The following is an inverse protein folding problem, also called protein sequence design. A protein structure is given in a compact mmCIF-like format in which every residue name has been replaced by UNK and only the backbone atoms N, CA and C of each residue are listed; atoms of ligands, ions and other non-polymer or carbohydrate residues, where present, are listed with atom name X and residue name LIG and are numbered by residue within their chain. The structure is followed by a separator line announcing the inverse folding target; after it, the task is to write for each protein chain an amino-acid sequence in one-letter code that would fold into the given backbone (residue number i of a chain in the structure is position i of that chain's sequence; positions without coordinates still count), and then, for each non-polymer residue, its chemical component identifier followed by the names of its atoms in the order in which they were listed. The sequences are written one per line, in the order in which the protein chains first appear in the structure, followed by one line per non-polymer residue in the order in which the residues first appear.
data_IF_935642409889
#
_entry.id   IF_935642409889
#
_cell.length_a   1.000
_cell.length_b   1.000
_cell.length_c   1.000
_cell.angle_alpha   90.00
_cell.angle_beta   90.00
_cell.angle_gamma   90.00
#
_symmetry.space_group_name_H-M   'P 1'
#
loop_
_entity.id
_entity.type
_entity.pdbx_description
1 polymer ?
#
# COMPACT_ATOMS: atom_id res chain seq x y z
N UNK A 1 -31.56 43.25 -55.54
CA UNK A 1 -30.14 42.69 -55.83
C UNK A 1 -29.05 43.11 -54.81
N UNK A 2 -28.48 42.25 -53.81
CA UNK A 2 -27.63 42.85 -52.66
C UNK A 2 -28.21 43.96 -51.55
N UNK A 3 -27.77 44.46 -50.84
CA UNK A 3 -27.43 43.89 -49.50
C UNK A 3 -27.27 44.61 -48.43
N UNK A 4 -27.11 44.11 -47.08
CA UNK A 4 -26.36 44.18 -45.59
C UNK A 4 -26.11 45.78 -44.98
N UNK A 5 -26.24 46.00 -43.69
CA UNK A 5 -25.43 46.69 -42.92
C UNK A 5 -26.09 47.63 -42.33
N UNK A 6 -25.26 46.98 -40.98
CA UNK A 6 -26.09 46.63 -39.35
C UNK A 6 -25.19 48.07 -38.42
N UNK A 7 -25.81 48.30 -37.43
CA UNK A 7 -24.94 49.17 -36.33
C UNK A 7 -25.81 50.46 -36.00
N UNK A 8 -25.52 50.69 -35.26
CA UNK A 8 -25.33 50.84 -33.84
C UNK A 8 -26.20 51.75 -32.61
N UNK A 9 -25.87 51.77 -31.49
CA UNK A 9 -26.15 51.86 -30.20
C UNK A 9 -27.50 53.20 -29.81
N UNK A 10 -27.76 53.08 -28.59
CA UNK A 10 -28.40 53.69 -27.67
C UNK A 10 -29.44 52.97 -27.28
N UNK A 11 -29.37 52.83 -25.42
CA UNK A 11 -28.60 53.35 -24.26
C UNK A 11 -29.07 51.86 -23.20
N UNK A 12 -28.70 51.70 -22.07
CA UNK A 12 -29.09 51.44 -20.88
C UNK A 12 -27.92 51.83 -20.42
N UNK A 13 -28.07 52.65 -19.03
CA UNK A 13 -27.60 53.20 -17.72
C UNK A 13 -27.51 52.69 -17.10
N UNK A 14 -26.35 52.36 -16.74
CA UNK A 14 -25.98 51.23 -15.70
C UNK A 14 -25.34 52.46 -14.41
N UNK A 15 -26.51 52.95 -13.78
CA UNK A 15 -26.41 54.00 -12.66
C UNK A 15 -25.60 52.91 -11.89
N UNK A 16 -24.34 53.90 -11.02
CA UNK A 16 -22.91 53.30 -10.51
C UNK A 16 -23.56 53.65 -8.90
N UNK A 17 -23.68 52.80 -8.15
CA UNK A 17 -24.36 52.92 -6.31
C UNK A 17 -23.15 52.03 -5.83
N UNK A 18 -22.04 53.04 -5.28
CA UNK A 18 -21.54 52.29 -4.35
C UNK A 18 -22.26 51.76 -3.15
N UNK A 19 -22.51 50.74 -3.21
CA UNK A 19 -21.87 49.37 -2.02
C UNK A 19 -21.70 48.24 -2.63
N UNK A 20 -20.62 47.65 -2.13
CA UNK A 20 -19.74 45.96 -2.26
C UNK A 20 -21.20 45.45 -2.00
N UNK A 21 -21.63 45.20 -2.99
CA UNK A 21 -22.54 43.71 -3.28
C UNK A 21 -21.53 42.48 -2.58
N UNK A 22 -22.92 41.86 -1.37
CA UNK A 22 -22.02 40.98 -1.13
C UNK A 22 -21.86 39.81 -1.60
N UNK A 23 -21.29 38.94 -2.03
CA UNK A 23 -20.63 37.52 -2.96
C UNK A 23 -22.17 36.77 -3.46
N UNK A 24 -22.97 37.21 -2.50
CA UNK A 24 -24.13 36.35 -1.61
C UNK A 24 -25.31 37.10 -3.10
N UNK A 25 -25.34 37.93 -2.96
CA UNK A 25 -26.39 38.82 -3.72
C UNK A 25 -25.89 39.00 -5.58
N UNK A 26 -24.70 38.69 -5.71
CA UNK A 26 -24.48 38.48 -6.84
C UNK A 26 -24.52 36.76 -7.45
N UNK A 27 -24.09 36.23 -6.52
CA UNK A 27 -24.75 34.82 -6.49
C UNK A 27 -25.91 34.14 -7.09
N UNK A 28 -27.02 35.26 -6.19
CA UNK A 28 -28.20 35.04 -6.57
C UNK A 28 -28.96 35.25 -7.68
N UNK A 29 -28.46 36.51 -7.86
CA UNK A 29 -28.87 37.02 -9.53
C UNK A 29 -28.39 36.19 -10.70
N UNK A 30 -27.09 35.66 -10.52
CA UNK A 30 -26.73 34.28 -11.63
C UNK A 30 -27.23 33.55 -11.43
N UNK A 31 -27.88 32.98 -10.57
CA UNK A 31 -28.19 31.92 -9.88
C UNK A 31 -29.88 31.89 -10.70
N UNK A 32 -30.53 33.30 -10.64
CA UNK A 32 -32.02 33.10 -11.28
C UNK A 32 -32.12 33.71 -12.54
N UNK A 33 -30.64 33.92 -13.03
CA UNK A 33 -30.77 34.15 -14.88
C UNK A 33 -30.56 33.12 -15.32
N UNK A 34 -29.65 32.12 -14.80
CA UNK A 34 -28.83 31.24 -15.85
C UNK A 34 -28.94 30.24 -14.25
N UNK A 35 -29.60 29.09 -14.06
CA UNK A 35 -29.07 28.13 -12.88
C UNK A 35 -28.22 27.45 -13.22
N UNK A 36 -27.34 27.31 -14.36
CA UNK A 36 -26.04 26.45 -14.72
C UNK A 36 -25.08 27.35 -13.91
N UNK A 37 -24.79 28.48 -14.58
CA UNK A 37 -24.32 29.25 -14.34
C UNK A 37 -23.78 29.70 -13.02
N UNK A 38 -24.76 29.91 -12.44
CA UNK A 38 -25.03 29.76 -10.45
C UNK A 38 -24.13 28.86 -10.17
N UNK A 39 -24.32 27.53 -10.46
CA UNK A 39 -24.21 26.16 -9.79
C UNK A 39 -22.66 26.10 -10.38
N UNK A 40 -21.72 26.47 -11.11
CA UNK A 40 -20.54 26.37 -11.56
C UNK A 40 -19.66 27.73 -10.84
N UNK A 41 -20.34 28.94 -10.69
CA UNK A 41 -19.68 30.07 -10.49
C UNK A 41 -19.71 29.49 -8.53
N UNK A 42 -21.05 28.86 -7.66
CA UNK A 42 -20.91 28.60 -6.64
C UNK A 42 -19.31 27.52 -6.58
N UNK A 43 -19.34 26.60 -7.34
CA UNK A 43 -18.21 25.52 -7.34
C UNK A 43 -17.09 25.71 -7.21
N UNK A 44 -16.72 27.41 -8.37
CA UNK A 44 -15.48 27.89 -8.23
C UNK A 44 -15.13 28.25 -6.70
N UNK A 45 -16.12 29.12 -6.36
CA UNK A 45 -15.72 30.41 -5.25
C UNK A 45 -15.73 29.33 -3.53
N UNK A 46 -16.13 28.17 -3.66
CA UNK A 46 -15.82 26.82 -2.89
C UNK A 46 -14.51 26.89 -2.89
N UNK A 47 -13.81 26.18 -4.30
CA UNK A 47 -12.46 26.26 -4.22
C UNK A 47 -11.60 27.13 -3.73
N UNK A 48 -11.48 28.67 -3.61
CA UNK A 48 -10.67 29.86 -3.53
C UNK A 48 -10.64 30.05 -2.21
N UNK A 49 -11.74 29.15 -1.27
CA UNK A 49 -11.67 29.53 0.38
C UNK A 49 -10.52 28.26 1.14
N UNK A 50 -10.79 26.72 0.44
CA UNK A 50 -9.92 26.00 1.20
C UNK A 50 -8.74 26.39 1.39
N UNK A 51 -8.40 26.47 2.78
CA UNK A 51 -7.15 26.90 3.20
C UNK A 51 -6.83 25.19 3.71
N UNK A 52 -5.37 25.51 2.95
CA UNK A 52 -4.96 23.81 3.55
C UNK A 52 -3.91 24.20 4.34
N UNK A 53 -3.68 23.47 5.64
CA UNK A 53 -2.96 24.10 6.42
C UNK A 53 -3.55 23.82 7.82
N UNK A 54 -3.04 23.62 8.80
CA UNK A 54 -3.16 23.17 10.34
C UNK A 54 -3.16 24.43 10.91
N UNK A 55 -2.69 25.78 10.63
CA UNK A 55 -2.66 26.89 10.63
C UNK A 55 -3.96 27.89 10.36
N UNK A 56 -4.51 28.71 11.16
CA UNK A 56 -5.69 30.00 10.22
C UNK A 56 -5.21 30.31 9.33
N UNK A 57 -5.56 31.97 8.42
CA UNK A 57 -4.97 32.40 7.45
C UNK A 57 -4.62 33.63 8.35
N UNK A 58 -3.87 34.65 7.69
CA UNK A 58 -3.54 35.48 8.65
C UNK A 58 -4.75 36.67 8.86
N UNK A 59 -5.86 36.64 7.75
CA UNK A 59 -6.71 37.60 7.86
C UNK A 59 -7.39 36.78 9.34
N UNK A 60 -7.73 36.14 9.42
CA UNK A 60 -8.67 35.10 10.73
C UNK A 60 -7.58 35.12 11.85
N UNK A 61 -6.32 35.05 11.66
CA UNK A 61 -5.90 35.45 13.27
C UNK A 61 -6.39 36.95 13.16
N UNK A 62 -6.17 38.19 12.63
CA UNK A 62 -6.45 39.03 12.89
C UNK A 62 -7.90 39.36 13.23
N UNK A 63 -8.57 38.61 12.92
CA UNK A 63 -10.28 38.69 13.82
C UNK A 63 -10.30 38.01 14.85
N UNK A 64 -9.57 36.90 15.17
CA UNK A 64 -9.24 36.70 16.76
C UNK A 64 -8.69 37.22 17.80
N UNK A 65 -7.76 38.18 17.00
CA UNK A 65 -6.94 39.02 18.33
C UNK A 65 -8.26 40.45 18.92
N UNK A 66 -9.19 40.53 18.15
CA UNK A 66 -10.09 41.39 18.03
C UNK A 66 -11.20 40.80 19.42
N UNK A 67 -11.08 39.75 19.15
CA UNK A 67 -11.83 39.16 20.45
C UNK A 67 -11.10 39.12 21.63
N UNK A 68 -9.81 38.14 21.38
CA UNK A 68 -8.65 38.26 22.52
C UNK A 68 -7.46 38.60 22.12
N UNK A 69 -6.96 39.84 22.19
CA UNK A 69 -5.85 39.70 21.88
C UNK A 69 -4.80 38.73 22.09
N UNK A 70 -4.36 38.19 23.14
CA UNK A 70 -3.51 37.20 23.26
C UNK A 70 -3.16 35.92 22.51
N UNK A 71 -4.93 35.30 21.74
CA UNK A 71 -4.86 34.54 21.46
C UNK A 71 -4.28 33.62 20.19
N UNK A 72 -3.87 34.87 18.73
CA UNK A 72 -3.07 34.36 18.06
C UNK A 72 -1.71 33.95 18.53
N UNK A 73 -0.45 34.92 19.17
CA UNK A 73 0.48 34.28 20.24
C UNK A 73 0.54 32.81 20.56
N UNK A 74 -0.64 32.65 21.50
CA UNK A 74 -1.24 31.21 22.59
C UNK A 74 -1.32 30.25 21.24
N UNK A 75 -1.93 30.69 20.23
CA UNK A 75 -1.87 29.52 19.45
C UNK A 75 -0.95 29.32 18.24
N UNK A 76 -0.09 30.30 17.99
CA UNK A 76 1.47 30.41 17.39
C UNK A 76 2.68 29.47 18.75
N UNK A 77 2.36 29.85 19.52
CA UNK A 77 2.59 28.86 20.99
C UNK A 77 2.56 26.91 20.72
N UNK A 78 1.24 26.82 20.89
CA UNK A 78 0.48 25.67 20.65
C UNK A 78 1.11 25.50 19.52
N UNK A 79 1.34 25.66 18.58
CA UNK A 79 1.59 25.04 17.34
C UNK A 79 3.11 24.70 17.05
N UNK A 80 4.02 25.61 17.55
CA UNK A 80 5.41 25.26 17.71
C UNK A 80 5.72 24.39 18.80
N UNK A 81 4.96 24.41 19.94
CA UNK A 81 5.17 23.22 20.58
C UNK A 81 4.59 21.57 20.46
N UNK A 82 3.33 21.66 19.35
CA UNK A 82 2.78 20.28 18.82
C UNK A 82 3.75 19.96 17.80
N UNK A 83 4.66 20.72 16.92
CA UNK A 83 5.50 20.38 15.88
C UNK A 83 6.82 19.89 16.51
N UNK A 84 7.03 20.51 17.50
CA UNK A 84 8.15 20.32 18.16
C UNK A 84 8.22 18.50 18.87
N UNK A 85 7.45 18.45 19.43
CA UNK A 85 6.32 17.17 19.97
C UNK A 85 6.88 16.03 19.09
N UNK A 86 5.66 16.33 17.72
CA UNK A 86 6.05 15.38 16.65
C UNK A 86 7.14 14.84 16.07
N UNK A 87 8.53 16.05 15.83
CA UNK A 87 9.87 15.88 15.73
C UNK A 87 10.35 15.29 16.70
N UNK A 88 10.46 15.15 17.60
CA UNK A 88 10.58 14.61 18.94
C UNK A 88 10.29 13.11 18.60
N UNK A 89 8.80 12.78 18.76
CA UNK A 89 8.29 11.52 18.38
C UNK A 89 8.65 10.76 17.60
N UNK A 90 9.13 11.59 15.91
CA UNK A 90 9.71 11.10 15.00
C UNK A 90 10.65 10.37 14.55
N UNK A 91 11.22 11.56 15.66
CA UNK A 91 13.15 11.07 15.40
C UNK A 91 13.15 10.00 16.31
N UNK A 92 11.58 9.26 17.81
CA UNK A 92 12.30 8.18 18.26
C UNK A 92 12.05 6.89 17.54
N UNK A 93 11.16 7.18 16.82
CA UNK A 93 9.92 5.70 15.62
C UNK A 93 11.56 6.12 14.64
N UNK A 94 12.04 6.49 14.00
CA UNK A 94 13.23 6.13 13.20
C UNK A 94 14.67 5.78 13.53
N UNK A 95 14.60 6.05 14.97
CA UNK A 95 15.83 5.24 15.94
C UNK A 95 14.87 3.50 16.40
N UNK A 96 13.98 3.66 16.69
CA UNK A 96 13.54 2.25 16.91
C UNK A 96 13.59 1.63 15.47
N UNK A 97 13.09 2.04 13.95
CA UNK A 97 13.36 1.21 13.03
C UNK A 97 14.40 0.83 12.57
N UNK A 98 15.38 1.61 13.16
CA UNK A 98 16.69 1.62 12.77
C UNK A 98 17.27 0.29 13.37
N UNK A 99 17.14 0.39 14.46
CA UNK A 99 17.60 -1.28 15.53
C UNK A 99 16.64 -2.04 15.14
N UNK A 100 15.36 -1.96 14.57
CA UNK A 100 14.57 -2.91 14.10
C UNK A 100 14.85 -3.55 12.40
N UNK A 101 15.65 -3.08 11.71
CA UNK A 101 16.23 -2.87 10.49
C UNK A 101 18.17 -4.10 10.90
N UNK A 102 18.47 -3.30 12.49
CA UNK A 102 20.00 -3.79 12.74
C UNK A 102 19.56 -5.45 13.17
N UNK A 103 18.50 -5.92 14.07
CA UNK A 103 18.00 -7.01 14.60
C UNK A 103 17.73 -7.83 13.44
N UNK A 104 16.90 -7.27 12.29
CA UNK A 104 16.09 -8.44 11.08
C UNK A 104 17.61 -8.77 10.63
N UNK A 105 18.90 -7.66 10.46
CA UNK A 105 19.83 -8.13 9.55
C UNK A 105 20.86 -9.48 10.30
N UNK A 106 20.59 -9.02 11.69
CA UNK A 106 21.63 -10.15 12.40
C UNK A 106 20.60 -11.45 12.20
N UNK A 107 19.25 -11.59 12.57
CA UNK A 107 18.13 -12.51 12.11
C UNK A 107 18.31 -12.94 10.76
N UNK A 108 18.69 -11.89 9.51
CA UNK A 108 18.87 -12.64 8.27
C UNK A 108 20.01 -13.60 8.19
N UNK A 109 20.96 -13.13 8.81
CA UNK A 109 22.42 -13.71 8.90
C UNK A 109 22.23 -14.87 9.32
N UNK A 110 21.35 -15.00 10.16
CA UNK A 110 21.14 -16.47 10.88
C UNK A 110 20.25 -17.38 10.07
N UNK A 111 19.27 -16.96 9.38
CA UNK A 111 18.52 -17.35 8.38
C UNK A 111 19.56 -17.64 7.42
N UNK A 112 20.55 -17.30 7.06
CA UNK A 112 20.74 -17.64 5.79
C UNK A 112 21.50 -19.25 5.89
N UNK A 113 22.56 -19.32 7.07
CA UNK A 113 22.86 -20.61 7.81
C UNK A 113 21.42 -21.50 7.60
N UNK A 114 20.21 -21.20 7.70
CA UNK A 114 19.26 -21.80 7.92
C UNK A 114 18.25 -22.24 6.50
N UNK A 115 18.46 -21.23 5.64
CA UNK A 115 17.71 -21.63 4.23
C UNK A 115 18.67 -22.32 3.63
N UNK A 116 19.90 -22.19 3.95
CA UNK A 116 21.28 -23.39 3.10
C UNK A 116 20.63 -24.52 3.80
N UNK A 117 20.48 -25.07 5.12
CA UNK A 117 20.24 -25.97 5.85
C UNK A 117 18.62 -26.76 5.36
N UNK A 118 17.84 -25.67 4.88
CA UNK A 118 16.37 -25.98 4.26
C UNK A 118 16.21 -26.71 2.70
N UNK A 119 17.37 -25.76 1.83
CA UNK A 119 17.51 -26.83 0.52
C UNK A 119 18.16 -27.82 0.72
N UNK A 120 19.12 -27.97 1.34
CA UNK A 120 20.22 -29.11 1.71
C UNK A 120 19.09 -30.62 2.28
N UNK A 121 18.08 -30.18 3.33
CA UNK A 121 17.52 -30.84 3.73
C UNK A 121 16.26 -31.36 2.59
N UNK A 122 15.84 -30.91 1.52
CA UNK A 122 15.42 -31.07 0.93
C UNK A 122 15.56 -32.12 0.08
N UNK A 123 16.99 -31.91 -0.64
CA UNK A 123 17.92 -32.23 -1.97
C UNK A 123 18.39 -33.66 -1.04
N UNK A 124 18.57 -33.91 0.26
CA UNK A 124 19.21 -34.73 0.37
C UNK A 124 18.55 -36.12 1.03
N UNK A 125 17.04 -35.92 1.13
CA UNK A 125 16.07 -37.17 0.74
C UNK A 125 15.93 -37.84 -0.16
N UNK A 126 15.97 -37.04 -1.70
CA UNK A 126 15.92 -37.59 -2.39
C UNK A 126 17.22 -38.09 -2.73
N UNK A 127 18.36 -37.77 -2.45
CA UNK A 127 19.64 -38.78 -2.75
C UNK A 127 20.00 -39.86 -2.41
N UNK A 128 19.61 -39.38 -0.71
CA UNK A 128 19.71 -40.89 -0.30
C UNK A 128 18.38 -41.99 -0.42
N UNK A 129 17.43 -41.71 -0.96
CA UNK A 129 16.40 -42.56 -1.31
C UNK A 129 17.03 -42.94 -2.65
N UNK A 130 17.65 -42.36 -3.55
CA UNK A 130 18.06 -42.93 -5.10
C UNK A 130 19.64 -44.12 -4.56
N UNK A 131 20.13 -43.92 -3.34
CA UNK A 131 21.42 -44.44 -3.38
C UNK A 131 20.59 -46.16 -2.51
N UNK A 132 19.50 -45.80 -1.75
CA UNK A 132 18.89 -47.41 -1.20
C UNK A 132 18.18 -47.88 -2.28
N UNK A 133 17.29 -47.42 -2.82
CA UNK A 133 17.17 -48.10 -4.63
C UNK A 133 18.50 -48.62 -5.16
N UNK A 134 19.33 -47.72 -5.46
CA UNK A 134 20.34 -48.54 -5.80
C UNK A 134 21.37 -49.73 -5.61
N UNK A 135 21.16 -49.87 -4.04
CA UNK A 135 21.77 -50.97 -3.40
C UNK A 135 20.80 -52.59 -3.46
N UNK A 136 19.56 -51.65 -3.16
CA UNK A 136 18.64 -52.76 -3.41
C UNK A 136 18.29 -53.73 -4.88
N UNK A 137 18.61 -52.83 -5.84
CA UNK A 137 18.96 -53.18 -7.00
C UNK A 137 19.66 -54.40 -7.10
N UNK A 138 21.15 -54.00 -7.16
CA UNK A 138 22.79 -54.88 -7.26
C UNK A 138 22.23 -56.24 -5.85
N UNK A 139 21.43 -56.02 -5.13
CA UNK A 139 21.46 -56.73 -3.96
C UNK A 139 20.41 -57.98 -4.40
N UNK A 140 19.20 -57.95 -5.39
CA UNK A 140 18.65 -58.27 -6.07
C UNK A 140 19.30 -59.09 -7.04
N UNK A 141 20.18 -58.20 -8.07
CA UNK A 141 20.65 -59.36 -9.10
C UNK A 141 21.62 -59.78 -8.18
N UNK A 142 22.31 -59.54 -7.65
CA UNK A 142 23.28 -60.13 -6.27
C UNK A 142 23.06 -62.05 -6.32
N UNK A 143 21.39 -62.09 -5.90
CA UNK A 143 20.47 -62.90 -5.74
C UNK A 143 20.00 -63.98 -6.78
N UNK A 144 19.33 -63.15 -8.16
CA UNK A 144 19.69 -63.80 -9.21
C UNK A 144 20.55 -64.58 -9.61
N UNK A 145 21.30 -64.51 -9.53
CA UNK A 145 23.15 -64.86 -9.73
C UNK A 145 23.18 -66.15 -8.90
N UNK A 146 22.45 -66.15 -7.40
CA UNK A 146 22.97 -67.57 -6.42
C UNK A 146 21.99 -68.54 -7.29
N UNK A 147 21.18 -68.47 -7.93
CA UNK A 147 19.85 -69.14 -7.81
C UNK A 147 18.49 -69.73 -6.89
N UNK A 148 18.31 -68.73 -5.93
CA UNK A 148 17.36 -67.87 -5.43
C UNK A 148 16.20 -66.79 -6.29
N UNK A 149 15.92 -67.21 -7.05
CA UNK A 149 15.28 -66.11 -8.19
C UNK A 149 14.02 -66.42 -7.35
N UNK A 150 13.43 -67.26 -6.75
CA UNK A 150 12.02 -66.89 -6.47
C UNK A 150 12.23 -65.75 -4.55
N UNK A 151 12.88 -65.90 -4.44
CA UNK A 151 13.78 -65.33 -3.20
C UNK A 151 14.16 -63.40 -3.64
N UNK A 152 14.27 -63.73 -4.53
CA UNK A 152 15.07 -62.27 -5.65
C UNK A 152 14.08 -61.70 -6.27
N UNK A 153 12.99 -62.11 -6.61
CA UNK A 153 11.77 -61.82 -7.07
C UNK A 153 10.67 -61.38 -6.07
N UNK A 154 10.58 -61.90 -5.45
CA UNK A 154 9.83 -61.26 -4.13
C UNK A 154 10.32 -60.54 -3.45
N UNK A 155 11.79 -60.23 -3.23
CA UNK A 155 12.45 -59.14 -2.52
C UNK A 155 12.41 -57.93 -3.44
N UNK A 156 12.81 -57.91 -4.64
CA UNK A 156 13.08 -56.91 -5.78
C UNK A 156 12.08 -56.25 -6.27
N UNK A 157 10.61 -57.31 -6.34
CA UNK A 157 9.21 -56.90 -6.79
C UNK A 157 8.75 -55.96 -5.36
N UNK A 158 8.70 -56.16 -4.26
CA UNK A 158 7.75 -55.92 -3.05
C UNK A 158 7.80 -54.76 -2.81
N UNK A 159 9.86 -54.24 -2.77
CA UNK A 159 10.53 -53.30 -2.03
C UNK A 159 10.55 -52.52 -2.74
N UNK A 160 10.77 -52.79 -4.51
CA UNK A 160 10.39 -51.26 -5.26
C UNK A 160 8.92 -50.48 -5.52
N UNK A 161 7.66 -51.80 -5.63
CA UNK A 161 6.35 -50.88 -5.35
C UNK A 161 5.66 -50.41 -3.93
N UNK A 162 6.85 -51.12 -3.19
CA UNK A 162 6.43 -50.02 -1.74
C UNK A 162 6.69 -48.45 -1.79
N UNK A 163 7.71 -48.19 -2.43
CA UNK A 163 8.62 -46.89 -2.28
C UNK A 163 7.76 -46.53 -2.96
N UNK A 164 7.50 -47.04 -4.68
CA UNK A 164 6.96 -45.81 -5.65
C UNK A 164 5.56 -45.47 -5.09
N UNK A 165 4.31 -46.46 -4.05
CA UNK A 165 3.46 -45.76 -3.49
C UNK A 165 4.02 -45.24 -2.41
N UNK A 166 4.34 -44.90 -1.76
CA UNK A 166 5.03 -44.20 -0.70
C UNK A 166 5.15 -42.71 -1.02
N UNK A 167 5.51 -42.80 -2.25
CA UNK A 167 6.66 -41.84 -2.76
C UNK A 167 5.03 -40.85 -3.71
N UNK A 168 4.46 -41.55 -4.52
CA UNK A 168 3.18 -41.19 -4.82
C UNK A 168 2.30 -40.36 -3.70
N UNK A 169 2.09 -41.24 -2.81
CA UNK A 169 1.07 -40.90 -1.85
C UNK A 169 1.25 -39.77 -0.91
N UNK A 170 3.09 -39.16 -0.63
CA UNK A 170 3.41 -38.19 -0.73
C UNK A 170 3.01 -36.95 -0.69
N UNK A 171 3.20 -37.49 -2.48
CA UNK A 171 2.32 -35.21 -3.16
C UNK A 171 1.53 -35.22 -2.69
N UNK A 172 0.21 -35.55 -2.25
CA UNK A 172 -1.18 -35.57 -2.17
C UNK A 172 -1.49 -34.43 -0.55
N UNK A 173 -0.36 -34.19 0.53
CA UNK A 173 -0.64 -33.80 1.32
C UNK A 173 -0.75 -32.61 1.62
N UNK A 174 -0.12 -31.67 0.92
CA UNK A 174 -0.09 -30.09 0.84
C UNK A 174 -1.58 -29.44 0.54
N UNK A 175 -2.70 -29.62 1.84
CA UNK A 175 -3.82 -29.17 2.05
C UNK A 175 -3.53 -28.24 2.88
N UNK A 176 -3.22 -26.75 2.42
CA UNK A 176 -2.99 -25.80 3.18
C UNK A 176 -4.44 -25.60 4.77
N UNK A 177 -4.01 -25.43 5.84
CA UNK A 177 -4.67 -25.32 7.11
C UNK A 177 -5.47 -23.81 6.80
N UNK A 178 -6.49 -23.70 6.93
CA UNK A 178 -7.55 -22.64 7.20
C UNK A 178 -6.81 -21.49 8.38
#
# INVERSE_FOLDING_TARGET
MSENGAGNTEKNNVQENDEPESIEGVLERVSVNDPEAGRVLSQYIEVHTSHRGPMPSPDDLQKYSVILPELPDRMMSMAENSQTEKIKQHSKILELKSKEIEVQKLEVEQSDAAHKREIFTQQLSLILAFIVVLICIVGAFYLALNDKTAVALVIGGTTVVGIVVAFLKNKNSTKSPD
#
